data_IF_298532601517
#
_entry.id   IF_298532601517
#
_cell.length_a   1.000
_cell.length_b   1.000
_cell.length_c   1.000
_cell.angle_alpha   90.00
_cell.angle_beta   90.00
_cell.angle_gamma   90.00
#
_symmetry.space_group_name_H-M   'P 1'
#
loop_
_entity.id
_entity.type
_entity.pdbx_description
1 polymer ?
#
# COMPACT_ATOMS: atom_id res chain seq x y z
N UNK A 1 -33.37 -24.06 19.54
CA UNK A 1 -33.17 -24.39 18.20
C UNK A 1 -33.45 -25.29 17.26
N UNK A 2 -33.83 -25.41 16.31
CA UNK A 2 -34.11 -26.44 15.44
C UNK A 2 -33.59 -26.72 14.35
N UNK A 3 -33.80 -27.59 13.50
CA UNK A 3 -32.72 -27.77 12.49
C UNK A 3 -32.46 -26.48 11.73
N UNK A 4 -33.63 -26.08 10.81
CA UNK A 4 -34.19 -24.82 10.20
C UNK A 4 -32.93 -23.83 10.38
N UNK A 5 -33.43 -23.63 12.32
CA UNK A 5 -32.67 -21.94 12.45
C UNK A 5 -31.04 -22.70 12.46
N UNK A 6 -30.62 -23.93 12.72
CA UNK A 6 -29.33 -24.51 13.00
C UNK A 6 -28.60 -23.83 11.40
N UNK A 7 -29.06 -24.34 10.21
CA UNK A 7 -29.19 -23.83 8.86
C UNK A 7 -28.80 -22.36 8.43
N UNK A 8 -30.17 -21.92 8.81
CA UNK A 8 -30.29 -20.67 8.83
C UNK A 8 -28.92 -19.91 9.15
N UNK A 9 -28.58 -20.27 10.29
CA UNK A 9 -27.38 -18.98 11.04
C UNK A 9 -26.15 -19.75 10.69
N UNK A 10 -25.94 -20.81 10.31
CA UNK A 10 -25.15 -21.30 9.45
C UNK A 10 -24.15 -20.58 8.14
N UNK A 11 -25.63 -20.62 7.24
CA UNK A 11 -25.87 -19.71 5.61
C UNK A 11 -25.03 -18.66 6.22
N UNK A 12 -25.98 -18.17 6.69
CA UNK A 12 -25.59 -16.39 7.40
C UNK A 12 -24.45 -16.17 7.36
N UNK A 13 -23.78 -16.85 8.63
CA UNK A 13 -22.96 -16.56 9.50
C UNK A 13 -21.50 -17.05 8.28
N UNK A 14 -21.90 -18.17 7.43
CA UNK A 14 -20.60 -18.30 6.41
C UNK A 14 -20.86 -16.75 5.07
N UNK A 15 -21.72 -16.33 4.60
CA UNK A 15 -21.97 -15.37 3.96
C UNK A 15 -21.44 -13.42 4.89
N UNK A 16 -21.45 -13.78 5.83
CA UNK A 16 -20.98 -12.37 5.99
C UNK A 16 -19.63 -12.74 6.14
N UNK A 17 -19.63 -13.56 6.66
CA UNK A 17 -17.74 -13.74 7.23
C UNK A 17 -17.29 -13.99 5.29
N UNK A 18 -17.39 -14.80 4.76
CA UNK A 18 -16.97 -14.22 2.99
C UNK A 18 -16.65 -13.07 2.83
N UNK A 19 -18.11 -12.17 3.04
CA UNK A 19 -18.03 -11.10 2.14
C UNK A 19 -17.25 -9.82 2.81
N UNK A 20 -16.74 -10.06 4.44
CA UNK A 20 -15.87 -9.49 4.58
C UNK A 20 -14.34 -9.62 4.28
N UNK A 21 -14.36 -11.16 4.32
CA UNK A 21 -13.09 -11.47 3.84
C UNK A 21 -12.49 -10.92 1.95
N UNK A 22 -13.12 -10.97 1.51
CA UNK A 22 -13.63 -10.38 0.60
C UNK A 22 -12.89 -8.64 0.54
N UNK A 23 -13.60 -8.27 1.26
CA UNK A 23 -13.49 -6.97 1.55
C UNK A 23 -12.03 -6.72 1.91
N UNK A 24 -11.58 -7.42 3.16
CA UNK A 24 -10.29 -7.09 3.59
C UNK A 24 -9.00 -7.22 2.86
N UNK A 25 -9.11 -8.62 1.86
CA UNK A 25 -8.06 -8.14 0.63
C UNK A 25 -8.11 -7.13 -0.17
N UNK A 26 -9.08 -6.80 -0.72
CA UNK A 26 -9.37 -5.33 -1.51
C UNK A 26 -8.45 -4.50 -1.23
N UNK A 27 -9.08 -4.29 0.48
CA UNK A 27 -8.33 -3.06 1.22
C UNK A 27 -6.91 -3.12 0.81
N UNK A 28 -6.32 -4.26 1.26
CA UNK A 28 -4.88 -4.41 1.66
C UNK A 28 -3.99 -4.28 0.12
N UNK A 29 -5.01 -5.04 -0.85
CA UNK A 29 -4.41 -5.07 -2.23
C UNK A 29 -4.08 -3.29 -2.77
N UNK A 30 -5.32 -2.66 -2.19
CA UNK A 30 -5.36 -1.38 -2.76
C UNK A 30 -4.36 -0.56 -2.09
N UNK A 31 -3.91 -0.67 -0.76
CA UNK A 31 -3.56 0.20 -0.10
C UNK A 31 -1.85 -0.39 -0.11
N UNK A 32 -1.56 -1.86 -0.79
CA UNK A 32 -0.35 -2.10 -1.60
C UNK A 32 0.03 -1.40 -2.90
N UNK A 33 -0.89 -1.07 -3.93
CA UNK A 33 -0.99 -0.49 -5.03
C UNK A 33 -0.58 1.08 -4.86
N UNK A 34 -1.20 1.42 -3.96
CA UNK A 34 -0.80 2.78 -3.86
C UNK A 34 0.26 3.24 -2.99
N UNK A 35 0.58 2.60 -2.40
CA UNK A 35 2.40 2.45 -1.52
C UNK A 35 3.31 2.59 -2.48
N UNK A 36 2.98 1.49 -3.77
CA UNK A 36 3.92 0.92 -4.22
C UNK A 36 4.05 2.13 -5.52
N UNK A 37 2.91 3.13 -5.73
CA UNK A 37 3.00 4.13 -6.38
C UNK A 37 3.77 5.23 -5.79
N UNK A 38 3.35 5.60 -4.39
CA UNK A 38 4.17 6.57 -3.45
C UNK A 38 5.38 6.48 -3.34
N UNK A 39 5.90 5.07 -3.53
CA UNK A 39 7.67 5.20 -3.23
C UNK A 39 7.71 5.50 -4.67
N UNK A 40 7.77 5.16 -5.98
CA UNK A 40 8.17 4.49 -7.23
C UNK A 40 8.56 6.56 -7.49
N UNK A 41 6.97 7.08 -6.76
CA UNK A 41 7.11 8.62 -7.30
C UNK A 41 8.29 9.43 -6.21
N UNK A 42 7.96 8.95 -5.09
CA UNK A 42 9.03 9.44 -4.21
C UNK A 42 10.70 9.35 -4.77
N UNK A 43 11.06 8.18 -4.88
CA UNK A 43 12.14 7.75 -5.81
C UNK A 43 12.72 8.32 -7.21
N UNK A 44 11.60 9.01 -8.16
CA UNK A 44 11.83 9.36 -9.23
C UNK A 44 12.26 11.12 -8.76
N UNK A 45 11.32 11.46 -7.62
CA UNK A 45 12.11 12.69 -7.62
C UNK A 45 12.81 13.08 -6.88
N UNK A 46 13.09 12.08 -5.57
CA UNK A 46 14.26 12.48 -4.57
C UNK A 46 15.30 11.36 -4.40
N UNK A 47 15.29 9.96 -5.56
CA UNK A 47 15.99 9.15 -5.28
C UNK A 47 17.75 9.66 -5.63
N UNK A 48 18.53 9.50 -4.61
CA UNK A 48 20.16 10.32 -4.90
C UNK A 48 20.48 8.91 -6.04
N UNK A 49 20.28 8.12 -6.36
CA UNK A 49 20.94 7.34 -7.89
C UNK A 49 19.97 6.89 -8.40
N UNK A 50 18.94 7.49 -8.44
CA UNK A 50 17.30 7.75 -9.86
C UNK A 50 17.92 8.06 -10.95
N UNK A 51 19.37 8.64 -11.65
CA UNK A 51 19.44 8.80 -12.28
C UNK A 51 20.02 7.64 -13.48
N UNK A 52 20.61 6.92 -12.18
CA UNK A 52 21.44 5.55 -13.07
C UNK A 52 19.77 4.79 -13.90
N UNK A 53 19.11 4.67 -13.34
CA UNK A 53 17.94 4.04 -14.13
C UNK A 53 17.10 4.44 -14.86
N UNK A 54 16.82 5.88 -14.91
CA UNK A 54 16.14 6.80 -15.73
C UNK A 54 14.75 6.16 -16.23
N UNK A 55 14.65 5.66 -17.63
CA UNK A 55 13.51 5.36 -18.14
C UNK A 55 13.30 3.40 -17.98
N UNK A 56 14.52 3.46 -17.37
CA UNK A 56 14.00 1.37 -17.23
C UNK A 56 14.22 1.31 -15.45
N UNK A 57 13.35 2.42 -15.34
CA UNK A 57 13.31 2.21 -13.50
C UNK A 57 12.30 1.21 -13.01
N UNK A 58 11.27 0.86 -13.72
CA UNK A 58 10.19 0.02 -13.71
C UNK A 58 10.80 -1.49 -14.01
N UNK A 59 11.72 -1.64 -15.03
CA UNK A 59 11.97 -2.59 -15.29
C UNK A 59 13.03 -3.38 -14.29
N UNK A 60 13.75 -2.80 -13.80
CA UNK A 60 14.74 -2.81 -12.92
C UNK A 60 14.11 -3.22 -11.81
N UNK A 61 12.87 -2.59 -11.02
CA UNK A 61 12.33 -2.72 -9.87
C UNK A 61 12.06 -4.29 -9.88
N UNK A 62 10.97 -4.57 -11.19
CA UNK A 62 10.66 -5.83 -11.04
C UNK A 62 11.28 -6.69 -11.71
N UNK A 63 12.56 -6.99 -11.89
CA UNK A 63 13.96 -7.36 -11.82
C UNK A 63 13.97 -8.00 -10.73
N UNK A 64 14.39 -6.68 -9.73
CA UNK A 64 14.55 -6.76 -8.27
C UNK A 64 13.79 -7.40 -7.17
N UNK A 65 12.25 -6.95 -7.58
CA UNK A 65 11.58 -7.28 -6.42
C UNK A 65 11.01 -9.51 -6.91
N UNK A 66 10.98 -9.67 -8.06
CA UNK A 66 10.61 -10.74 -8.21
C UNK A 66 9.24 -11.37 -7.46
N UNK A 67 8.42 -10.62 -7.77
CA UNK A 67 7.52 -10.69 -6.66
C UNK A 67 5.97 -10.86 -8.54
N UNK A 68 5.53 -12.45 -8.48
CA UNK A 68 4.50 -12.64 -9.12
C UNK A 68 3.58 -11.74 -9.22
N UNK A 69 3.34 -11.17 -10.68
CA UNK A 69 2.33 -10.07 -11.02
C UNK A 69 2.47 -8.67 -10.59
N UNK A 70 3.66 -8.30 -10.36
CA UNK A 70 4.20 -6.98 -9.95
C UNK A 70 5.13 -7.15 -11.65
N UNK A 71 5.10 -6.81 -12.74
CA UNK A 71 5.16 -6.51 -13.99
C UNK A 71 5.71 -4.99 -14.20
N UNK A 72 6.74 -4.51 -14.94
CA UNK A 72 6.44 -3.43 -15.27
C UNK A 72 5.48 -2.36 -15.64
N UNK A 73 4.40 -3.05 -16.11
CA UNK A 73 3.35 -2.92 -16.57
C UNK A 73 2.51 -2.43 -15.21
N UNK A 74 2.37 -3.30 -14.49
CA UNK A 74 1.79 -2.95 -13.30
C UNK A 74 2.23 -2.16 -12.55
N UNK A 75 3.73 -2.11 -12.24
CA UNK A 75 4.40 -1.15 -11.63
C UNK A 75 3.93 0.42 -11.99
N UNK A 76 3.66 0.57 -13.15
CA UNK A 76 3.44 1.81 -14.08
C UNK A 76 1.57 1.97 -13.40
N UNK A 77 0.97 0.92 -13.55
CA UNK A 77 -0.66 1.21 -13.16
C UNK A 77 -0.35 1.84 -11.37
N UNK A 78 0.55 1.00 -10.62
CA UNK A 78 0.22 1.84 -9.17
C UNK A 78 0.69 2.70 -9.07
N UNK A 79 1.75 3.35 -10.11
CA UNK A 79 2.60 4.52 -9.91
C UNK A 79 1.25 5.69 -10.33
N UNK A 80 0.45 5.32 -11.45
CA UNK A 80 -0.98 6.29 -11.93
C UNK A 80 -1.73 6.18 -11.11
N UNK A 81 -1.81 5.14 -10.42
CA UNK A 81 -3.24 5.05 -9.10
C UNK A 81 -2.53 6.24 -8.00
N UNK A 82 -1.52 5.84 -7.81
CA UNK A 82 -0.91 7.09 -6.53
C UNK A 82 -1.47 8.10 -7.10
N UNK A 83 -0.75 8.72 -8.57
CA UNK A 83 -0.81 10.40 -9.03
C UNK A 83 -2.63 10.81 -9.15
N UNK A 84 -3.33 9.80 -8.94
CA UNK A 84 -4.47 10.18 -9.85
C UNK A 84 -5.27 10.32 -8.07
N UNK A 85 -4.77 9.42 -6.94
CA UNK A 85 -5.47 9.41 -5.83
C UNK A 85 -4.52 9.81 -4.63
N UNK A 86 -3.89 11.03 -5.00
CA UNK A 86 -2.99 11.57 -3.69
C UNK A 86 -3.61 11.33 -2.61
N UNK A 87 -4.64 11.74 -2.55
CA UNK A 87 -5.77 12.16 -1.44
C UNK A 87 -5.93 11.14 -0.23
N UNK A 88 -5.93 9.08 -0.66
CA UNK A 88 -6.17 8.73 0.04
C UNK A 88 -5.35 8.45 0.57
N UNK A 89 -4.20 9.16 0.86
CA UNK A 89 -3.16 8.77 2.06
C UNK A 89 -4.33 9.05 3.43
N UNK A 90 -5.30 10.34 3.31
CA UNK A 90 -6.27 10.46 4.96
C UNK A 90 -6.82 9.04 5.20
N UNK A 91 -7.26 8.77 4.19
CA UNK A 91 -7.94 7.12 4.31
C UNK A 91 -7.01 5.86 5.13
N UNK A 92 -6.15 6.11 4.58
CA UNK A 92 -4.73 5.06 4.74
C UNK A 92 -4.47 5.67 5.58
N UNK A 93 -4.60 6.35 6.23
CA UNK A 93 -3.60 6.62 7.63
C UNK A 93 -4.70 6.16 8.79
N UNK A 94 -6.09 5.88 8.77
CA UNK A 94 -6.53 5.06 9.58
C UNK A 94 -6.31 3.69 9.90
N UNK A 95 -5.97 2.75 8.88
CA UNK A 95 -5.94 1.27 8.86
C UNK A 95 -4.43 0.87 9.71
N UNK A 96 -5.18 0.22 10.59
CA UNK A 96 -4.38 -0.84 11.36
C UNK A 96 -2.83 -0.87 10.67
N UNK A 97 -2.74 -1.92 9.65
CA UNK A 97 -1.60 -2.47 8.70
C UNK A 97 -0.89 -1.10 7.96
N UNK A 98 -1.32 0.02 8.34
CA UNK A 98 -0.41 1.62 7.41
C UNK A 98 0.00 1.61 8.58
N UNK A 99 -0.04 1.61 9.79
CA UNK A 99 1.08 1.55 11.39
C UNK A 99 2.18 0.61 11.52
N UNK A 100 1.55 -0.72 11.23
CA UNK A 100 2.28 -1.81 10.84
C UNK A 100 3.16 -1.15 10.11
N UNK A 101 3.39 -1.15 9.10
CA UNK A 101 4.05 -0.57 7.61
C UNK A 101 5.17 -0.11 8.06
N UNK A 102 4.59 0.96 8.58
CA UNK A 102 5.66 2.18 9.28
C UNK A 102 6.67 2.21 10.02
N UNK A 103 5.83 1.24 11.01
CA UNK A 103 6.84 0.92 12.02
C UNK A 103 8.12 -0.10 11.78
N UNK A 104 7.57 -0.87 10.93
CA UNK A 104 8.94 -2.32 10.24
C UNK A 104 9.51 -1.39 9.38
N UNK A 105 9.55 -0.43 8.93
CA UNK A 105 10.00 0.52 8.00
C UNK A 105 11.07 1.34 8.58
N UNK A 106 10.38 2.13 9.92
CA UNK A 106 11.38 2.30 11.25
C UNK A 106 12.09 1.35 11.79
N UNK A 107 12.02 -0.12 11.86
CA UNK A 107 12.97 -1.05 12.60
C UNK A 107 13.92 -0.97 11.46
N UNK A 108 13.49 -1.57 10.57
CA UNK A 108 14.39 -2.26 9.45
C UNK A 108 15.73 -1.15 9.12
N UNK A 109 15.44 0.25 9.13
CA UNK A 109 16.29 1.29 8.49
C UNK A 109 16.50 2.13 9.93
N UNK A 110 16.50 1.49 10.57
CA UNK A 110 17.22 2.33 12.09
C UNK A 110 17.86 2.99 11.10
N UNK A 111 17.55 3.84 10.72
CA UNK A 111 18.61 4.73 10.04
C UNK A 111 17.27 6.21 9.92
N UNK A 112 18.05 7.15 10.31
CA UNK A 112 16.58 8.29 10.24
C UNK A 112 16.52 8.80 9.13
N UNK A 113 17.05 8.66 8.36
CA UNK A 113 17.22 9.48 6.78
C UNK A 113 16.04 9.16 6.09
N UNK A 114 15.87 7.22 5.87
CA UNK A 114 14.45 6.87 5.67
C UNK A 114 13.32 6.91 6.04
N UNK A 115 13.71 7.42 7.78
CA UNK A 115 12.42 7.50 8.00
C UNK A 115 12.02 8.99 8.02
N UNK A 116 13.02 10.11 7.81
CA UNK A 116 12.38 11.22 7.80
C UNK A 116 11.89 11.03 6.06
N UNK A 117 12.00 10.09 5.26
CA UNK A 117 11.58 10.33 4.28
C UNK A 117 9.93 9.66 3.74
N UNK A 118 9.81 9.16 4.87
CA UNK A 118 8.36 8.15 5.33
C UNK A 118 7.40 8.80 6.14
N UNK A 119 8.15 9.86 6.87
CA UNK A 119 7.45 10.68 7.38
C UNK A 119 6.77 12.62 6.51
N UNK A 120 7.45 12.52 5.69
CA UNK A 120 7.22 13.71 5.31
C UNK A 120 6.07 14.12 4.10
N UNK A 121 5.40 12.84 3.63
CA UNK A 121 4.12 12.78 2.98
C UNK A 121 3.04 12.88 3.83
N UNK A 122 3.25 12.12 5.03
CA UNK A 122 2.29 11.57 5.93
C UNK A 122 1.72 13.13 6.59
N UNK A 123 2.79 13.47 7.25
CA UNK A 123 3.11 14.86 7.63
C UNK A 123 2.22 15.64 6.99
N UNK A 124 2.67 16.02 5.80
CA UNK A 124 1.83 17.12 5.25
C UNK A 124 0.58 17.09 4.62
N UNK A 125 0.52 15.63 4.07
CA UNK A 125 -1.32 15.42 4.35
C UNK A 125 -1.91 16.06 5.72
N UNK A 126 -1.52 14.88 6.52
CA UNK A 126 -2.48 15.23 8.09
C UNK A 126 -1.96 16.46 8.67
N UNK A 127 -1.01 17.20 8.38
CA UNK A 127 -0.86 18.33 8.65
C UNK A 127 -1.28 19.33 8.56
N UNK A 128 -1.42 19.45 8.56
CA UNK A 128 -1.07 20.34 8.05
C UNK A 128 -0.82 21.23 9.26
N UNK A 129 -0.89 20.89 9.96
CA UNK A 129 -0.07 21.44 11.11
C UNK A 129 0.83 21.58 10.61
N UNK A 130 1.01 21.73 10.54
CA UNK A 130 1.49 22.07 10.39
C UNK A 130 1.32 22.62 10.02
#
# INVERSE_FOLDING_TARGET
MNYESLISQIDTANQILQKNAVKAVNTHITLRNWLIGFYIVEYQQNGEDRAKYGSNLLDNIAKSLKIKGLTSPELSRCRQFYNTYKQLLNYLNFLPVFSQIKNKLADSLILGSATQEFKIPIRGAATPES
#
